data_IF_853781587147
#
_entry.id   IF_853781587147
#
_cell.length_a   1.000
_cell.length_b   1.000
_cell.length_c   1.000
_cell.angle_alpha   90.00
_cell.angle_beta   90.00
_cell.angle_gamma   90.00
#
_symmetry.space_group_name_H-M   'P 1'
#
loop_
_entity.id
_entity.type
_entity.pdbx_description
1 polymer ?
#
# COMPACT_ATOMS: atom_id res chain seq x y z
N UNK A 1 38.95 8.01 -0.26
CA UNK A 1 37.95 8.22 -0.67
C UNK A 1 36.90 7.58 0.00
N UNK A 2 36.00 8.69 0.50
CA UNK A 2 34.99 7.25 1.19
C UNK A 2 33.72 6.87 -0.05
N UNK A 3 33.83 5.12 -0.12
CA UNK A 3 32.95 4.65 -1.36
C UNK A 3 31.69 4.76 -0.55
N UNK A 4 30.78 6.15 -1.08
CA UNK A 4 29.34 5.79 -0.93
C UNK A 4 29.02 4.94 -1.56
N UNK A 5 27.86 4.15 -0.86
CA UNK A 5 27.11 3.01 -1.58
C UNK A 5 26.37 3.20 -2.20
N UNK A 6 25.78 2.77 -3.38
CA UNK A 6 24.83 2.81 -4.46
C UNK A 6 23.20 3.30 -3.26
N UNK A 7 22.48 4.29 -3.41
CA UNK A 7 21.16 4.51 -2.91
C UNK A 7 20.56 3.45 -2.75
N UNK A 8 20.31 2.58 -3.54
CA UNK A 8 19.63 1.42 -3.75
C UNK A 8 20.35 0.36 -2.72
N UNK A 9 21.87 -0.08 -2.66
CA UNK A 9 22.33 -0.49 -1.83
C UNK A 9 22.05 -0.49 -0.30
N UNK A 10 22.61 0.77 -0.04
CA UNK A 10 22.01 1.80 0.77
C UNK A 10 20.43 1.23 1.37
N UNK A 11 19.20 1.06 1.13
CA UNK A 11 18.08 1.24 1.11
C UNK A 11 17.88 -0.60 1.63
N UNK A 12 18.24 -1.10 0.41
CA UNK A 12 18.55 -2.75 0.55
C UNK A 12 18.89 -3.45 1.56
N UNK A 13 20.07 -2.92 2.12
CA UNK A 13 20.59 -2.99 3.72
C UNK A 13 19.70 -2.35 5.21
N UNK A 14 19.03 -1.68 5.03
CA UNK A 14 18.03 -0.75 5.41
C UNK A 14 17.03 -2.37 5.71
N UNK A 15 16.49 -2.32 4.48
CA UNK A 15 15.59 -3.40 4.73
C UNK A 15 15.90 -4.36 4.89
N UNK A 16 16.83 -5.23 4.96
CA UNK A 16 17.19 -6.38 5.45
C UNK A 16 17.18 -6.50 7.17
N UNK A 17 17.60 -5.48 7.70
CA UNK A 17 17.25 -5.14 9.12
C UNK A 17 16.19 -5.00 9.64
N UNK A 18 14.63 -4.56 8.57
CA UNK A 18 13.43 -4.91 9.20
C UNK A 18 12.83 -5.61 8.20
N UNK A 19 12.90 -6.45 7.53
CA UNK A 19 12.21 -7.76 6.89
C UNK A 19 12.35 -9.00 8.00
N UNK A 20 10.96 -9.65 8.07
CA UNK A 20 11.01 -10.66 9.28
C UNK A 20 10.34 -10.35 10.85
N UNK A 21 10.56 -9.29 11.41
CA UNK A 21 10.68 -8.93 12.57
C UNK A 21 9.57 -7.77 12.50
N UNK A 22 9.92 -6.79 11.94
CA UNK A 22 9.10 -5.71 11.93
C UNK A 22 8.45 -5.72 10.39
N UNK A 23 8.63 -5.96 9.26
CA UNK A 23 7.74 -6.33 7.92
C UNK A 23 7.79 -7.23 7.22
N UNK A 24 6.57 -7.90 7.68
CA UNK A 24 6.16 -9.37 7.52
C UNK A 24 5.60 -9.07 6.13
N UNK A 25 4.73 -7.90 4.67
CA UNK A 25 4.22 -8.39 4.22
C UNK A 25 5.33 -7.72 2.98
N UNK A 26 5.90 -8.93 2.00
CA UNK A 26 6.21 -8.43 0.76
C UNK A 26 5.94 -7.41 -0.45
N UNK A 27 5.04 -6.53 0.14
CA UNK A 27 4.06 -5.37 -0.79
C UNK A 27 4.72 -4.61 -0.11
N UNK A 28 4.84 -5.07 1.60
CA UNK A 28 5.42 -2.95 1.62
C UNK A 28 6.89 -3.36 2.25
N UNK A 29 7.39 -4.22 1.96
CA UNK A 29 9.11 -4.43 2.41
C UNK A 29 9.11 -3.90 0.80
N UNK A 30 8.87 -3.98 -0.46
CA UNK A 30 9.19 -3.67 -1.65
C UNK A 30 8.87 -2.17 -1.55
N UNK A 31 7.53 -1.54 -0.83
CA UNK A 31 7.09 -0.08 -1.10
C UNK A 31 8.38 0.23 -0.50
N UNK A 32 8.45 0.09 0.98
CA UNK A 32 9.54 0.72 1.89
C UNK A 32 10.92 0.76 0.98
N UNK A 33 11.19 -0.30 0.52
CA UNK A 33 12.69 -0.06 -0.19
C UNK A 33 13.01 0.92 -1.08
N UNK A 34 11.55 0.89 -2.18
CA UNK A 34 11.67 1.67 -2.82
C UNK A 34 11.67 3.85 -2.75
N UNK A 35 11.42 3.14 -1.38
CA UNK A 35 10.77 4.91 -0.61
C UNK A 35 11.95 5.15 -0.08
N UNK A 36 12.55 4.39 0.85
CA UNK A 36 14.25 4.36 1.07
C UNK A 36 14.94 4.44 0.03
N UNK A 37 14.89 4.16 -1.00
CA UNK A 37 15.96 4.25 -1.97
C UNK A 37 16.05 5.63 -3.03
N UNK A 38 14.43 6.35 -2.99
CA UNK A 38 14.72 7.97 -3.10
C UNK A 38 15.09 9.02 -2.45
N UNK A 39 14.30 8.40 -0.67
CA UNK A 39 15.78 9.07 0.38
C UNK A 39 16.55 9.06 0.27
N UNK A 40 17.39 8.29 -0.05
CA UNK A 40 18.29 7.59 -0.08
C UNK A 40 19.29 8.56 -0.95
N UNK A 41 18.66 8.74 -1.98
CA UNK A 41 18.69 9.73 -3.47
C UNK A 41 18.88 11.29 -3.69
N UNK A 42 17.96 11.63 -2.45
CA UNK A 42 17.48 13.10 -1.77
C UNK A 42 19.36 13.18 -0.77
N UNK A 43 19.36 12.56 -0.08
CA UNK A 43 19.89 12.20 1.38
C UNK A 43 21.69 13.11 0.62
N UNK A 44 21.99 12.07 -0.63
CA UNK A 44 23.43 12.27 -1.45
C UNK A 44 23.43 12.98 -1.73
N UNK A 45 22.43 14.14 -2.43
CA UNK A 45 22.08 15.30 -3.24
C UNK A 45 22.31 16.29 -2.17
N UNK A 46 21.80 16.30 -1.26
CA UNK A 46 21.92 17.23 0.01
C UNK A 46 23.26 17.00 0.96
N UNK A 47 23.97 15.95 0.39
CA UNK A 47 25.14 15.64 0.99
C UNK A 47 24.86 15.73 2.85
N UNK A 48 24.05 14.91 3.15
CA UNK A 48 23.71 14.79 4.59
C UNK A 48 24.64 13.54 5.05
N UNK A 49 25.72 13.94 6.06
CA UNK A 49 26.71 13.07 6.70
C UNK A 49 25.74 11.63 6.94
N UNK A 50 26.68 10.59 6.32
CA UNK A 50 25.73 9.31 7.18
C UNK A 50 25.12 8.63 5.88
N UNK A 51 24.43 9.51 4.66
CA UNK A 51 23.24 8.87 4.26
C UNK A 51 22.08 8.78 4.82
N UNK A 52 21.04 7.38 4.66
CA UNK A 52 20.52 7.05 5.36
C UNK A 52 20.79 6.89 6.86
N UNK A 53 21.78 6.96 7.76
CA UNK A 53 22.23 6.37 8.56
C UNK A 53 22.38 7.87 9.79
N UNK A 54 22.33 9.45 9.14
CA UNK A 54 22.65 10.30 9.66
C UNK A 54 21.53 11.05 9.30
N UNK A 55 19.96 10.33 9.09
CA UNK A 55 18.87 11.09 8.62
C UNK A 55 17.63 11.42 10.22
N UNK A 56 17.94 12.72 10.67
CA UNK A 56 17.38 13.13 11.62
C UNK A 56 16.08 13.53 11.73
N UNK A 57 14.96 13.51 12.27
CA UNK A 57 13.60 14.49 12.40
C UNK A 57 13.67 14.86 11.53
N UNK A 58 14.46 16.76 11.67
CA UNK A 58 14.34 17.49 10.70
C UNK A 58 14.87 17.40 9.65
N UNK A 59 15.70 16.64 9.08
CA UNK A 59 16.15 16.17 7.57
C UNK A 59 14.99 15.44 7.06
N UNK A 60 14.62 14.61 7.83
CA UNK A 60 13.18 13.76 7.01
C UNK A 60 11.97 14.62 6.78
N UNK A 61 11.68 15.71 7.88
CA UNK A 61 10.38 16.67 7.14
C UNK A 61 10.87 17.13 6.36
N UNK A 62 12.34 17.94 6.02
CA UNK A 62 12.79 18.47 4.51
C UNK A 62 12.44 17.57 3.58
N UNK A 63 13.08 16.46 3.73
CA UNK A 63 12.89 15.72 2.34
C UNK A 63 11.32 15.54 2.11
N UNK A 64 10.34 15.72 2.98
CA UNK A 64 9.04 15.05 2.97
C UNK A 64 8.45 16.36 2.43
N UNK A 65 8.46 17.50 3.03
CA UNK A 65 8.00 18.59 1.94
C UNK A 65 8.69 18.92 0.74
N UNK A 66 9.75 18.85 0.59
CA UNK A 66 10.29 19.02 -0.92
C UNK A 66 9.27 18.32 -1.72
N UNK A 67 9.61 16.99 -1.20
CA UNK A 67 9.14 15.64 -1.88
C UNK A 67 7.46 15.49 -2.15
N UNK A 68 6.79 16.72 -1.11
CA UNK A 68 5.06 16.81 -1.25
C UNK A 68 4.44 18.09 -2.33
N UNK A 69 5.86 18.30 -2.46
CA UNK A 69 5.76 19.44 -4.01
C UNK A 69 5.73 18.11 -5.33
N UNK A 70 5.76 17.19 -5.70
CA UNK A 70 5.75 16.48 -6.60
C UNK A 70 4.92 15.37 -6.90
N UNK A 71 4.25 14.80 -5.26
CA UNK A 71 3.39 13.83 -5.22
C UNK A 71 2.48 13.53 -4.28
N UNK A 72 1.42 12.80 -4.78
CA UNK A 72 0.01 12.87 -4.13
C UNK A 72 0.22 12.52 -2.52
N UNK A 73 -0.62 13.00 -1.66
CA UNK A 73 -0.94 12.43 0.02
C UNK A 73 -0.29 11.25 0.46
N UNK A 74 -0.71 10.41 -0.53
CA UNK A 74 -0.85 8.62 -0.15
C UNK A 74 0.71 8.33 -0.64
N UNK A 75 1.28 8.86 -1.55
CA UNK A 75 2.75 8.25 -2.06
C UNK A 75 3.37 8.81 -0.46
N UNK A 76 3.37 10.19 -0.33
CA UNK A 76 4.48 10.61 0.75
C UNK A 76 3.79 10.45 2.21
N UNK A 77 2.35 9.98 2.83
CA UNK A 77 2.42 9.27 3.69
C UNK A 77 2.70 7.91 4.25
N UNK A 78 3.50 7.30 2.63
CA UNK A 78 3.72 6.16 2.59
C UNK A 78 5.49 6.10 2.80
N UNK A 79 6.14 7.40 2.17
CA UNK A 79 7.58 7.83 2.38
C UNK A 79 7.83 8.26 3.83
N UNK A 80 6.82 9.03 4.05
CA UNK A 80 6.63 8.86 5.59
C UNK A 80 6.81 7.74 6.49
N UNK A 81 6.02 7.23 6.40
CA UNK A 81 5.79 5.85 7.31
C UNK A 81 7.14 4.85 7.03
N UNK A 82 8.17 4.81 5.72
CA UNK A 82 9.12 3.86 5.64
C UNK A 82 9.98 4.55 5.93
N UNK A 83 10.41 6.12 6.42
CA UNK A 83 11.26 6.94 6.99
C UNK A 83 10.97 6.42 8.48
N UNK A 84 10.39 6.74 9.12
CA UNK A 84 9.73 6.87 10.10
C UNK A 84 10.19 4.81 11.02
N UNK A 85 9.73 4.39 10.50
CA UNK A 85 10.10 2.76 10.65
C UNK A 85 11.70 2.48 10.48
N UNK A 86 11.88 3.07 9.70
CA UNK A 86 13.67 2.93 9.41
C UNK A 86 14.84 3.96 10.50
N UNK A 87 13.86 4.71 10.64
CA UNK A 87 14.17 5.80 12.00
C UNK A 87 14.21 5.15 13.90
N UNK A 88 12.98 4.82 13.98
CA UNK A 88 12.51 3.84 14.93
C UNK A 88 13.37 2.40 15.38
N UNK A 89 13.55 1.69 13.86
CA UNK A 89 13.77 0.17 14.28
C UNK A 89 15.66 -0.24 13.70
N UNK A 90 16.11 1.29 12.68
CA UNK A 90 17.42 0.82 12.30
C UNK A 90 18.20 1.88 12.69
N UNK A 91 18.13 3.01 12.76
CA UNK A 91 18.83 3.53 12.86
C UNK A 91 18.68 4.54 14.50
N UNK A 92 17.77 4.30 15.40
CA UNK A 92 17.20 4.65 16.28
C UNK A 92 17.41 6.21 16.83
N UNK A 93 17.16 6.98 15.60
CA UNK A 93 17.43 8.53 15.54
C UNK A 93 16.18 9.19 15.79
N UNK A 94 14.77 8.33 16.14
CA UNK A 94 13.31 8.65 16.37
C UNK A 94 12.99 7.64 17.29
N UNK A 95 12.66 8.05 18.88
CA UNK A 95 12.32 7.44 19.65
C UNK A 95 10.81 6.15 19.70
N UNK A 96 11.37 5.31 20.36
CA UNK A 96 9.89 4.36 20.26
C UNK A 96 8.68 5.52 20.49
N UNK A 97 7.72 5.33 19.63
CA UNK A 97 6.05 5.66 20.08
C UNK A 97 6.38 7.42 19.31
N UNK A 98 7.72 7.93 19.18
CA UNK A 98 7.14 9.16 18.36
C UNK A 98 7.00 9.07 16.66
N UNK A 99 6.27 10.03 16.21
CA UNK A 99 6.00 9.95 14.81
C UNK A 99 6.52 11.52 14.28
N UNK A 100 6.97 10.91 13.32
CA UNK A 100 7.35 11.94 12.39
C UNK A 100 6.23 12.62 11.80
N UNK A 101 5.88 13.98 11.83
CA UNK A 101 5.14 14.98 11.51
C UNK A 101 4.58 14.66 9.89
N UNK A 102 2.86 14.67 10.21
CA UNK A 102 2.27 14.76 8.44
C UNK A 102 2.50 16.03 7.71
N UNK A 103 3.13 16.06 6.41
CA UNK A 103 3.51 16.56 5.59
C UNK A 103 2.80 17.07 4.42
N UNK A 104 2.20 17.90 4.17
CA UNK A 104 0.88 18.28 3.29
C UNK A 104 1.04 17.68 1.98
N UNK A 105 0.97 17.32 0.76
CA UNK A 105 1.56 17.41 -0.03
C UNK A 105 0.60 18.48 -0.99
N UNK A 106 1.36 19.45 -1.37
CA UNK A 106 1.01 20.31 -2.53
C UNK A 106 -0.17 20.03 -3.99
N UNK A 107 0.11 18.73 -4.41
CA UNK A 107 -0.86 17.78 -5.47
C UNK A 107 -2.17 17.81 -5.00
N UNK A 108 -2.75 18.39 -5.98
CA UNK A 108 -4.24 17.75 -5.62
C UNK A 108 -4.80 16.41 -5.36
N UNK A 109 -5.63 16.21 -4.90
CA UNK A 109 -6.17 14.69 -4.80
C UNK A 109 -7.05 14.61 -5.80
N UNK A 110 -7.19 13.30 -6.81
CA UNK A 110 -8.22 13.16 -7.56
C UNK A 110 -8.90 12.40 -6.70
N UNK A 111 -10.12 12.89 -6.55
CA UNK A 111 -11.28 12.61 -5.39
C UNK A 111 -12.57 11.92 -6.13
N UNK A 112 -12.59 12.26 -8.06
CA UNK A 112 -13.41 11.19 -8.28
C UNK A 112 -13.18 9.71 -8.78
N UNK A 113 -14.62 8.90 -8.45
CA UNK A 113 -14.33 8.05 -9.02
C UNK A 113 -13.82 7.14 -10.23
N UNK A 114 -12.55 6.53 -9.59
CA UNK A 114 -12.29 5.54 -11.04
C UNK A 114 -12.73 3.85 -11.52
N UNK A 115 -14.30 3.85 -10.92
CA UNK A 115 -14.40 2.69 -10.74
C UNK A 115 -15.39 2.72 -12.42
N UNK A 116 -15.01 1.28 -12.74
CA UNK A 116 -15.56 1.21 -14.13
C UNK A 116 -17.31 1.12 -14.20
N UNK A 117 -17.42 2.02 -15.25
CA UNK A 117 -19.09 1.42 -15.64
C UNK A 117 -19.80 0.65 -16.18
N UNK A 118 -21.12 -0.42 -15.34
CA UNK A 118 -21.69 -1.28 -16.20
C UNK A 118 -21.45 -1.87 -17.53
N UNK A 119 -21.56 -0.74 -18.36
CA UNK A 119 -21.11 -0.70 -19.86
C UNK A 119 -19.39 -1.26 -20.38
N UNK A 120 -18.55 -0.19 -19.12
CA UNK A 120 -17.26 -0.25 -19.98
C UNK A 120 -16.71 -1.97 -19.11
N UNK A 121 -17.34 -2.42 -17.67
CA UNK A 121 -17.30 -3.77 -17.84
C UNK A 121 -17.66 -4.78 -18.32
N UNK A 122 -18.50 -4.24 -18.99
CA UNK A 122 -19.47 -5.31 -19.93
C UNK A 122 -18.62 -5.16 -21.57
N UNK A 123 -17.77 -4.01 -21.72
CA UNK A 123 -16.88 -4.23 -23.12
C UNK A 123 -15.37 -4.74 -23.15
N UNK A 124 -15.38 -4.94 -21.37
CA UNK A 124 -13.79 -5.05 -21.20
C UNK A 124 -13.76 -6.94 -21.39
N UNK A 125 -14.93 -6.76 -20.90
CA UNK A 125 -15.68 -8.57 -20.32
C UNK A 125 -16.02 -9.04 -21.72
N UNK A 126 -16.52 -8.57 -22.87
CA UNK A 126 -16.66 -8.98 -24.28
C UNK A 126 -15.34 -8.54 -25.09
N UNK A 127 -14.14 -8.22 -24.69
CA UNK A 127 -12.72 -8.09 -25.54
C UNK A 127 -11.59 -9.03 -25.14
N UNK A 128 -11.77 -9.85 -23.94
CA UNK A 128 -11.84 -10.68 -23.16
C UNK A 128 -12.13 -12.59 -23.87
N UNK A 129 -11.33 -13.28 -23.38
CA UNK A 129 -11.32 -14.90 -23.63
C UNK A 129 -12.35 -14.93 -22.50
N UNK A 130 -13.23 -15.75 -23.04
CA UNK A 130 -14.68 -16.00 -22.04
C UNK A 130 -14.32 -16.43 -20.77
N UNK A 131 -13.09 -16.99 -20.31
CA UNK A 131 -12.71 -17.57 -18.74
C UNK A 131 -12.61 -15.95 -18.36
N UNK A 132 -11.80 -14.90 -18.79
CA UNK A 132 -11.25 -13.82 -18.37
C UNK A 132 -12.29 -12.89 -18.31
N UNK A 133 -13.27 -12.83 -19.44
CA UNK A 133 -14.75 -12.31 -19.03
C UNK A 133 -15.57 -12.33 -17.99
N UNK A 134 -15.81 -13.91 -17.38
CA UNK A 134 -16.49 -14.05 -16.85
C UNK A 134 -15.96 -13.36 -15.35
N UNK A 135 -14.31 -14.47 -14.97
CA UNK A 135 -14.02 -13.20 -13.49
C UNK A 135 -13.83 -11.41 -13.94
N UNK A 136 -14.42 -10.88 -14.75
CA UNK A 136 -14.08 -9.83 -15.22
C UNK A 136 -16.03 -9.35 -14.66
N UNK A 137 -16.73 -9.98 -15.38
CA UNK A 137 -18.10 -9.93 -14.57
C UNK A 137 -17.96 -9.57 -13.38
N UNK A 138 -18.02 -11.12 -12.89
CA UNK A 138 -17.77 -11.47 -11.03
C UNK A 138 -17.72 -10.34 -10.24
N UNK A 139 -16.08 -10.46 -10.56
CA UNK A 139 -15.19 -9.28 -9.69
C UNK A 139 -15.93 -8.16 -10.09
N UNK A 140 -16.37 -7.02 -11.07
CA UNK A 140 -16.82 -6.11 -10.84
C UNK A 140 -18.64 -6.30 -10.18
N UNK A 141 -19.54 -6.86 -10.63
CA UNK A 141 -20.67 -7.15 -10.22
C UNK A 141 -20.39 -7.23 -8.41
N UNK A 142 -19.67 -8.33 -8.07
CA UNK A 142 -19.50 -8.45 -6.98
C UNK A 142 -18.21 -7.29 -5.80
N UNK A 143 -17.48 -6.71 -6.48
CA UNK A 143 -16.95 -5.82 -6.41
C UNK A 143 -15.03 -6.05 -5.42
N UNK A 144 -14.99 -7.11 -6.41
CA UNK A 144 -14.02 -8.28 -5.91
C UNK A 144 -12.52 -7.62 -6.81
N UNK A 145 -11.79 -7.79 -5.28
CA UNK A 145 -10.36 -7.64 -6.30
C UNK A 145 -9.55 -9.12 -6.86
N UNK A 146 -8.51 -8.95 -7.72
CA UNK A 146 -8.09 -9.84 -8.49
C UNK A 146 -7.96 -11.17 -7.48
N UNK A 147 -7.45 -11.07 -6.94
CA UNK A 147 -6.80 -12.13 -5.37
C UNK A 147 -8.17 -12.80 -4.55
N UNK A 148 -9.52 -11.90 -4.85
CA UNK A 148 -10.72 -12.51 -4.00
C UNK A 148 -10.82 -13.50 -4.87
N UNK A 149 -10.79 -13.33 -6.21
CA UNK A 149 -11.61 -14.18 -7.34
C UNK A 149 -11.25 -15.68 -6.85
N UNK A 150 -10.14 -16.17 -6.34
CA UNK A 150 -9.25 -17.09 -6.16
C UNK A 150 -9.67 -17.62 -4.94
N UNK A 151 -10.26 -16.90 -4.25
CA UNK A 151 -10.94 -17.39 -2.90
C UNK A 151 -12.85 -17.16 -2.40
N UNK A 152 -13.12 -16.85 -3.64
CA UNK A 152 -14.70 -16.81 -3.33
C UNK A 152 -15.38 -18.44 -3.27
N UNK A 153 -16.13 -18.58 -2.52
CA UNK A 153 -16.62 -20.12 -1.80
C UNK A 153 -18.43 -19.23 -1.88
N UNK A 154 -19.31 -20.15 -1.69
CA UNK A 154 -20.42 -20.12 -1.14
C UNK A 154 -20.92 -20.14 0.35
N UNK A 155 -21.71 -19.06 0.63
CA UNK A 155 -21.64 -19.39 2.03
C UNK A 155 -21.97 -19.97 2.45
N UNK A 156 -22.73 -20.99 2.41
CA UNK A 156 -22.64 -22.58 3.32
C UNK A 156 -21.66 -23.08 3.59
N UNK A 157 -20.32 -22.99 2.32
CA UNK A 157 -19.15 -23.66 2.45
C UNK A 157 -18.44 -22.83 3.33
N UNK A 158 -18.38 -21.81 3.82
CA UNK A 158 -17.65 -21.16 4.65
C UNK A 158 -18.06 -19.68 4.93
N UNK A 159 -18.26 -20.02 6.52
CA UNK A 159 -18.57 -18.92 7.45
C UNK A 159 -18.10 -17.48 7.14
N UNK A 160 -18.17 -16.51 7.29
CA UNK A 160 -17.39 -14.84 7.43
C UNK A 160 -17.14 -15.17 8.60
N UNK A 161 -16.31 -14.01 8.87
CA UNK A 161 -15.75 -13.73 9.83
C UNK A 161 -16.20 -12.78 11.06
N UNK A 162 -16.12 -12.50 12.64
CA UNK A 162 -17.19 -12.21 13.36
C UNK A 162 -17.83 -10.68 13.42
N UNK A 163 -17.16 -10.10 12.21
CA UNK A 163 -17.58 -8.90 12.03
C UNK A 163 -18.62 -9.01 10.55
N UNK A 164 -19.89 -9.45 10.65
CA UNK A 164 -20.60 -9.51 9.96
C UNK A 164 -20.97 -8.28 8.86
N UNK A 165 -21.38 -8.39 7.30
CA UNK A 165 -21.35 -7.42 6.78
C UNK A 165 -22.86 -6.56 7.29
N UNK A 166 -22.80 -5.51 7.71
CA UNK A 166 -23.96 -4.34 8.13
C UNK A 166 -25.95 -4.97 7.25
N UNK A 167 -26.52 -5.15 7.65
CA UNK A 167 -27.66 -6.12 6.92
C UNK A 167 -27.76 -4.75 6.12
N UNK A 168 -27.75 -3.24 5.79
CA UNK A 168 -27.75 -2.21 4.45
C UNK A 168 -27.36 -2.64 3.25
N UNK A 169 -25.71 -3.87 3.86
CA UNK A 169 -25.01 -4.00 2.44
C UNK A 169 -25.76 -4.35 1.40
N UNK A 170 -26.64 -5.68 1.82
CA UNK A 170 -27.00 -6.29 1.06
C UNK A 170 -28.72 -6.09 0.88
N UNK A 171 -29.21 -4.66 1.03
CA UNK A 171 -30.80 -4.04 1.13
C UNK A 171 -30.97 -3.90 -0.41
N UNK A 172 -32.42 -4.51 -0.58
CA UNK A 172 -32.61 -4.05 -2.11
C UNK A 172 -31.76 -4.66 -2.97
N UNK A 173 -30.81 -6.22 -2.89
CA UNK A 173 -30.60 -7.18 -3.60
C UNK A 173 -30.81 -8.53 -3.82
N UNK A 174 -31.13 -9.04 -4.61
CA UNK A 174 -31.24 -10.12 -5.23
C UNK A 174 -30.05 -11.00 -5.51
N UNK A 175 -29.57 -12.19 -4.79
CA UNK A 175 -28.93 -13.13 -5.02
C UNK A 175 -28.44 -14.17 -3.79
N UNK A 176 -27.94 -14.58 -3.88
CA UNK A 176 -26.70 -15.79 -3.20
C UNK A 176 -25.59 -15.14 -2.23
N UNK A 177 -25.41 -15.19 -1.19
CA UNK A 177 -24.45 -15.19 -0.39
C UNK A 177 -23.15 -15.68 -0.66
N UNK A 178 -21.98 -15.21 -0.90
CA UNK A 178 -20.71 -15.94 -1.10
C UNK A 178 -19.67 -15.26 -0.29
N UNK A 179 -18.61 -15.91 0.13
CA UNK A 179 -17.65 -14.90 1.22
C UNK A 179 -15.99 -15.72 0.38
N UNK A 180 -15.51 -14.47 0.41
CA UNK A 180 -14.33 -14.31 -0.14
C UNK A 180 -13.56 -13.46 0.74
N UNK A 181 -11.69 -14.28 0.68
CA UNK A 181 -10.74 -13.59 1.83
C UNK A 181 -9.89 -12.20 1.19
N UNK A 182 -10.05 -11.31 2.28
CA UNK A 182 -9.33 -10.28 1.67
C UNK A 182 -7.71 -10.27 1.92
N UNK A 183 -7.03 -9.32 1.65
CA UNK A 183 -6.10 -8.88 1.74
C UNK A 183 -5.63 -9.17 3.78
N UNK A 184 -4.77 -9.91 4.33
CA UNK A 184 -4.66 -10.20 6.01
C UNK A 184 -5.77 -11.28 6.32
N UNK A 185 -6.16 -12.06 5.70
CA UNK A 185 -7.06 -13.34 6.31
C UNK A 185 -8.73 -12.94 6.48
N UNK A 186 -8.91 -11.97 6.12
CA UNK A 186 -10.27 -11.34 6.79
C UNK A 186 -11.43 -11.99 5.90
N UNK A 187 -12.34 -12.83 6.48
CA UNK A 187 -13.25 -13.70 5.63
C UNK A 187 -14.37 -12.47 5.51
N UNK A 188 -15.31 -11.86 4.35
CA UNK A 188 -15.95 -11.11 4.20
C UNK A 188 -17.38 -11.58 3.45
N UNK A 189 -18.17 -11.49 3.49
CA UNK A 189 -19.93 -11.40 2.24
C UNK A 189 -19.74 -10.66 1.61
N UNK A 190 -19.97 -11.47 0.00
CA UNK A 190 -19.99 -10.71 -0.79
C UNK A 190 -21.48 -11.40 -1.66
N UNK A 191 -22.16 -10.64 -2.50
CA UNK A 191 -23.51 -11.14 -3.37
C UNK A 191 -23.09 -10.76 -4.45
#
# INVERSE_FOLDING_TARGET
MVSFRSPASHAGHVMKSLQGDTLRSVGTVRNYEQALTRVAEWAQQERVEGGLKGMTPELAVSYLEQRGLDVGQKTLDMERQAVQCMMQNVTGTLAPGERLPIVKAETQQILEARAYTPLQAALIAAAQTERNGLATEIAHAAGLRAHELHTLRRGDERAPDLRPALDSKFRGRDGEIYTVQGKGGLTREVM
#
